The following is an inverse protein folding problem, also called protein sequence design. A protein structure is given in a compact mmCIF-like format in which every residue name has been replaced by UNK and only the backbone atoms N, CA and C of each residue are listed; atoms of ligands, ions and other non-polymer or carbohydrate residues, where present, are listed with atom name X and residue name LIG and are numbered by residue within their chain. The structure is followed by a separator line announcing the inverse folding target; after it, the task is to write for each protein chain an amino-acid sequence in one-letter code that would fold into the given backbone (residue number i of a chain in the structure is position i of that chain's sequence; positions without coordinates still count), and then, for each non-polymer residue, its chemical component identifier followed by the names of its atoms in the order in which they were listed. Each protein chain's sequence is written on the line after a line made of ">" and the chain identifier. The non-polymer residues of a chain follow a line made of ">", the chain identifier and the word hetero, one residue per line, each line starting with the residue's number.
data_IF_233603508229
#
_entry.id   IF_233603508229
#
_cell.length_a   1.000
_cell.length_b   1.000
_cell.length_c   1.000
_cell.angle_alpha   90.00
_cell.angle_beta   90.00
_cell.angle_gamma   90.00
#
_symmetry.space_group_name_H-M   'P 1'
#
loop_
_entity.id
_entity.type
_entity.pdbx_description
1 polymer ?
#
# COMPACT_ATOMS: atom_id res chain seq x y z
N UNK A 1 47.10 42.09 -21.76
CA UNK A 1 47.13 40.34 -21.06
C UNK A 1 45.51 40.31 -20.50
N UNK A 2 44.56 39.74 -21.47
CA UNK A 2 43.26 39.49 -20.91
C UNK A 2 42.70 38.23 -20.32
N UNK A 3 42.52 37.87 -19.84
CA UNK A 3 42.55 36.55 -19.70
C UNK A 3 40.72 36.49 -19.50
N UNK A 4 40.36 35.54 -20.74
CA UNK A 4 39.05 35.22 -20.75
C UNK A 4 38.80 34.06 -20.02
N UNK A 5 38.10 33.66 -18.68
CA UNK A 5 37.68 32.96 -18.49
C UNK A 5 36.42 32.19 -18.97
N UNK A 6 36.80 31.10 -20.17
CA UNK A 6 35.80 29.79 -20.39
C UNK A 6 35.36 29.17 -19.00
N UNK A 7 34.42 29.61 -18.89
CA UNK A 7 33.19 28.52 -18.01
C UNK A 7 32.65 27.24 -18.81
N UNK A 8 32.88 26.03 -18.00
CA UNK A 8 32.84 24.96 -18.71
C UNK A 8 31.39 24.89 -18.66
N UNK A 9 30.43 24.62 -20.22
CA UNK A 9 29.12 24.11 -19.82
C UNK A 9 28.83 22.85 -19.07
N UNK A 10 28.37 22.90 -18.14
CA UNK A 10 28.13 22.04 -16.97
C UNK A 10 26.78 21.11 -17.98
N UNK A 11 27.20 19.90 -18.71
CA UNK A 11 26.59 19.55 -19.59
C UNK A 11 25.44 18.53 -18.82
N UNK A 12 24.34 18.91 -17.79
CA UNK A 12 23.33 18.37 -16.97
C UNK A 12 22.82 17.10 -17.82
N UNK A 13 23.49 15.94 -17.87
CA UNK A 13 22.72 14.68 -18.76
C UNK A 13 21.36 14.24 -17.51
N UNK A 14 20.17 15.10 -18.26
CA UNK A 14 19.14 14.39 -17.81
C UNK A 14 19.16 13.20 -18.49
N UNK A 15 19.02 12.28 -17.75
CA UNK A 15 18.72 11.11 -17.96
C UNK A 15 17.59 10.53 -18.15
N UNK A 16 16.93 11.15 -19.14
CA UNK A 16 15.34 10.40 -19.48
C UNK A 16 15.43 9.11 -19.29
N UNK A 17 14.82 8.83 -17.77
CA UNK A 17 14.46 7.33 -17.04
C UNK A 17 13.38 6.73 -18.70
N UNK A 18 13.53 6.33 -19.77
CA UNK A 18 12.57 5.80 -21.00
C UNK A 18 11.86 4.84 -19.58
N UNK A 19 10.47 4.86 -19.74
CA UNK A 19 9.83 4.25 -18.80
C UNK A 19 9.58 3.16 -19.74
N UNK A 20 10.11 1.78 -19.06
CA UNK A 20 9.87 0.31 -19.93
C UNK A 20 8.27 0.35 -20.40
N UNK A 21 8.01 -0.57 -21.22
CA UNK A 21 6.50 -1.36 -21.30
C UNK A 21 6.24 -2.65 -20.70
N UNK A 22 5.09 -2.88 -20.82
CA UNK A 22 5.43 -4.48 -20.47
C UNK A 22 3.93 -4.90 -21.65
N UNK A 23 3.89 -5.01 -22.86
CA UNK A 23 2.74 -5.50 -23.39
C UNK A 23 2.75 -6.91 -24.03
N UNK A 24 3.95 -7.57 -23.63
CA UNK A 24 3.90 -8.80 -23.75
C UNK A 24 4.08 -9.41 -22.66
N UNK A 25 4.19 -11.10 -22.83
CA UNK A 25 3.98 -12.00 -21.73
C UNK A 25 5.50 -12.19 -21.48
N UNK A 26 6.52 -11.97 -20.24
CA UNK A 26 7.79 -12.62 -19.91
C UNK A 26 8.00 -13.83 -20.57
N UNK A 27 9.26 -13.99 -20.89
CA UNK A 27 9.60 -15.83 -21.17
C UNK A 27 8.94 -16.70 -19.79
N UNK A 28 8.33 -17.84 -20.19
CA UNK A 28 8.36 -18.65 -19.19
C UNK A 28 6.76 -18.12 -18.39
N UNK A 29 6.20 -17.25 -18.62
CA UNK A 29 4.24 -16.89 -18.15
C UNK A 29 3.53 -17.45 -18.67
N UNK A 30 2.81 -17.54 -17.59
CA UNK A 30 1.43 -18.07 -18.27
C UNK A 30 0.64 -17.17 -18.14
N UNK A 31 -0.14 -17.00 -19.42
CA UNK A 31 -0.95 -15.96 -20.08
C UNK A 31 -2.31 -16.25 -19.42
N UNK A 32 -2.81 -14.90 -19.09
CA UNK A 32 -3.96 -14.85 -19.21
C UNK A 32 -5.26 -13.41 -19.25
N UNK A 33 -5.52 -14.16 -20.61
CA UNK A 33 -6.68 -12.67 -20.95
C UNK A 33 -8.23 -12.84 -21.13
N UNK A 34 -8.76 -11.83 -20.86
CA UNK A 34 -10.48 -11.91 -20.66
C UNK A 34 -10.85 -12.53 -22.33
N UNK A 35 -11.99 -13.44 -22.17
CA UNK A 35 -12.23 -14.14 -22.89
C UNK A 35 -11.71 -15.20 -24.23
N UNK A 36 -10.27 -15.19 -24.01
CA UNK A 36 -9.37 -16.59 -25.03
C UNK A 36 -10.12 -17.32 -24.76
N UNK A 37 -9.84 -17.85 -26.31
CA UNK A 37 -10.26 -19.35 -27.09
C UNK A 37 -8.63 -19.75 -27.55
N UNK A 38 -7.56 -19.04 -27.08
CA UNK A 38 -6.15 -19.56 -27.48
C UNK A 38 -6.04 -20.81 -26.17
N UNK A 39 -5.41 -21.87 -26.89
CA UNK A 39 -5.01 -23.08 -26.19
C UNK A 39 -3.56 -22.83 -24.89
N UNK A 40 -3.50 -22.79 -24.21
CA UNK A 40 -2.52 -22.36 -22.98
C UNK A 40 -2.65 -21.49 -22.42
N UNK A 41 -3.94 -20.28 -22.87
CA UNK A 41 -4.29 -19.05 -22.19
C UNK A 41 -5.87 -19.36 -21.37
N UNK A 42 -5.66 -18.88 -19.83
CA UNK A 42 -6.25 -18.80 -18.78
C UNK A 42 -7.47 -17.55 -19.39
N UNK A 43 -8.62 -17.87 -19.26
CA UNK A 43 -9.63 -17.18 -18.66
C UNK A 43 -10.01 -16.04 -17.56
N UNK A 44 -9.33 -16.42 -16.60
CA UNK A 44 -9.37 -15.73 -15.02
C UNK A 44 -8.17 -16.59 -14.71
N UNK A 45 -7.50 -15.29 -13.61
CA UNK A 45 -6.29 -15.26 -12.83
C UNK A 45 -6.28 -16.82 -11.78
N UNK A 46 -7.56 -16.75 -11.24
CA UNK A 46 -7.50 -17.81 -9.98
C UNK A 46 -7.40 -19.20 -11.24
N UNK A 47 -8.13 -19.33 -12.14
CA UNK A 47 -7.17 -21.01 -12.86
C UNK A 47 -5.85 -20.95 -13.90
N UNK A 48 -5.47 -19.54 -13.61
CA UNK A 48 -3.86 -19.70 -13.64
C UNK A 48 -3.25 -19.92 -12.67
N UNK A 49 -3.36 -19.42 -11.24
CA UNK A 49 -3.05 -19.83 -10.26
C UNK A 49 -2.86 -21.32 -9.85
N UNK A 50 -4.34 -21.92 -10.24
CA UNK A 50 -4.50 -23.57 -10.15
C UNK A 50 -3.52 -24.58 -11.14
N UNK A 51 -3.73 -23.17 -12.36
CA UNK A 51 -2.60 -24.67 -13.02
C UNK A 51 -1.39 -25.04 -12.65
N UNK A 52 -0.78 -24.25 -11.86
CA UNK A 52 0.82 -24.46 -11.50
C UNK A 52 0.99 -25.44 -10.15
N UNK A 53 1.99 -26.88 -10.17
CA UNK A 53 2.13 -27.36 -9.69
C UNK A 53 2.63 -26.85 -7.76
N UNK A 54 2.05 -27.15 -7.04
CA UNK A 54 2.03 -27.13 -5.59
C UNK A 54 3.13 -27.11 -4.93
N UNK A 55 4.61 -26.59 -5.73
CA UNK A 55 6.29 -26.98 -5.43
C UNK A 55 6.90 -25.79 -4.96
N UNK A 56 7.85 -25.84 -4.81
CA UNK A 56 8.55 -24.20 -4.60
C UNK A 56 9.44 -23.65 -5.41
N UNK A 57 8.48 -23.91 -7.18
CA UNK A 57 9.20 -23.82 -8.24
C UNK A 57 8.68 -21.88 -8.10
N UNK A 58 9.30 -20.98 -8.63
CA UNK A 58 9.24 -19.82 -9.11
C UNK A 58 8.27 -19.84 -10.64
N UNK A 59 7.29 -19.18 -10.47
CA UNK A 59 6.24 -19.04 -11.46
C UNK A 59 5.77 -17.38 -11.64
N UNK A 60 5.10 -17.44 -13.16
CA UNK A 60 5.44 -15.46 -13.32
C UNK A 60 3.50 -15.95 -14.11
N UNK A 61 2.38 -14.80 -14.06
CA UNK A 61 1.54 -14.79 -14.89
C UNK A 61 1.63 -13.11 -15.52
N UNK A 62 1.44 -13.60 -16.96
CA UNK A 62 0.78 -11.91 -17.31
C UNK A 62 -0.70 -11.88 -17.43
N UNK A 63 -1.07 -10.61 -17.40
CA UNK A 63 -2.30 -10.76 -17.42
C UNK A 63 -2.64 -9.30 -18.25
N UNK A 64 -3.35 -9.97 -19.70
CA UNK A 64 -3.89 -8.74 -20.64
C UNK A 64 -4.86 -8.21 -20.56
N UNK A 65 -5.26 -6.66 -21.20
CA UNK A 65 -6.04 -5.74 -21.15
C UNK A 65 -7.12 -5.91 -20.29
N UNK A 66 -8.40 -5.99 -19.79
CA UNK A 66 -9.23 -6.32 -19.24
C UNK A 66 -9.75 -6.55 -17.47
N UNK A 67 -11.02 -6.27 -17.35
CA UNK A 67 -11.67 -6.71 -16.11
C UNK A 67 -11.97 -8.01 -15.80
N UNK A 68 -11.45 -8.68 -15.12
CA UNK A 68 -11.69 -9.87 -14.71
C UNK A 68 -12.34 -9.99 -13.28
N UNK A 69 -13.97 -10.38 -13.23
CA UNK A 69 -14.28 -9.94 -11.70
C UNK A 69 -14.36 -10.96 -11.08
N UNK A 70 -13.53 -11.89 -10.19
CA UNK A 70 -13.56 -12.88 -9.45
C UNK A 70 -12.69 -12.09 -8.42
N UNK A 71 -12.39 -12.90 -6.90
CA UNK A 71 -11.48 -13.49 -5.88
C UNK A 71 -10.29 -14.55 -6.37
N UNK A 72 -8.99 -14.20 -6.49
CA UNK A 72 -7.94 -14.59 -6.42
C UNK A 72 -7.44 -14.93 -5.18
N UNK A 73 -7.25 -16.04 -4.63
CA UNK A 73 -6.38 -16.47 -3.58
C UNK A 73 -5.07 -17.31 -3.87
N UNK A 74 -3.79 -16.50 -3.60
CA UNK A 74 -2.93 -17.57 -3.68
C UNK A 74 -2.04 -18.13 -2.10
N UNK A 75 -2.05 -19.38 -2.25
CA UNK A 75 -1.20 -19.99 -1.28
C UNK A 75 -0.19 -20.84 -1.83
N UNK A 76 0.07 -20.72 -2.78
CA UNK A 76 1.40 -21.77 -3.15
C UNK A 76 3.02 -21.31 -3.04
N UNK A 77 3.42 -22.82 -2.12
CA UNK A 77 4.83 -22.68 -2.00
C UNK A 77 6.36 -21.88 -2.55
N UNK A 78 6.25 -21.61 -3.45
CA UNK A 78 6.91 -21.12 -4.54
C UNK A 78 6.37 -19.73 -4.97
N UNK A 79 7.32 -18.94 -5.13
CA UNK A 79 7.48 -17.50 -5.34
C UNK A 79 6.25 -17.36 -6.59
N UNK A 80 5.68 -16.48 -6.39
CA UNK A 80 4.70 -15.89 -8.06
C UNK A 80 5.02 -14.33 -8.13
N UNK A 81 5.10 -14.19 -9.61
CA UNK A 81 5.07 -12.80 -9.94
C UNK A 81 3.86 -12.62 -10.79
N UNK A 82 3.09 -11.88 -11.02
CA UNK A 82 1.77 -11.66 -11.39
C UNK A 82 2.62 -10.16 -11.96
N UNK A 83 2.06 -9.95 -13.42
CA UNK A 83 2.41 -8.85 -14.24
C UNK A 83 0.72 -8.09 -15.15
N UNK A 84 0.47 -7.15 -14.74
CA UNK A 84 -0.50 -6.41 -15.57
C UNK A 84 0.36 -6.05 -17.13
N UNK A 85 -0.22 -5.81 -18.18
CA UNK A 85 -0.47 -5.07 -19.41
C UNK A 85 -0.33 -3.57 -18.83
N UNK A 86 0.78 -2.75 -19.41
CA UNK A 86 1.10 -1.88 -19.38
C UNK A 86 1.97 -1.17 -20.52
N UNK A 87 1.86 0.03 -21.14
CA UNK A 87 2.58 0.92 -21.88
C UNK A 87 3.58 1.65 -21.35
N UNK A 88 3.97 1.71 -20.02
CA UNK A 88 4.36 2.24 -19.05
C UNK A 88 4.67 1.64 -17.29
N UNK A 89 5.69 0.95 -17.12
CA UNK A 89 5.70 0.04 -15.90
C UNK A 89 6.40 0.87 -14.91
N UNK A 90 6.88 2.18 -15.11
CA UNK A 90 6.81 3.05 -13.74
C UNK A 90 5.79 3.67 -13.11
N UNK A 91 4.90 3.89 -13.64
CA UNK A 91 3.47 4.58 -13.02
C UNK A 91 2.28 3.43 -13.25
N UNK A 92 1.60 3.90 -12.23
CA UNK A 92 0.30 3.30 -12.12
C UNK A 92 -0.93 3.36 -12.98
N UNK A 93 -0.61 5.00 -14.04
CA UNK A 93 -1.66 5.23 -14.68
C UNK A 93 -1.76 4.82 -16.23
N UNK A 94 -1.12 3.80 -16.47
CA UNK A 94 -1.17 3.08 -17.69
C UNK A 94 -1.32 1.56 -17.28
N UNK A 95 -2.05 1.34 -16.02
CA UNK A 95 -2.46 -0.12 -15.78
C UNK A 95 -3.98 -0.13 -17.06
N UNK A 96 -3.64 -1.74 -17.46
CA UNK A 96 -4.73 -2.09 -18.17
C UNK A 96 -5.67 -3.06 -17.80
N UNK A 97 -4.87 -4.10 -16.79
CA UNK A 97 -5.67 -5.27 -15.96
C UNK A 97 -6.18 -4.76 -14.61
N UNK A 98 -7.49 -5.02 -14.64
CA UNK A 98 -8.30 -5.00 -12.71
C UNK A 98 -8.94 -6.08 -12.44
N UNK A 99 -8.19 -6.52 -11.67
CA UNK A 99 -9.13 -7.41 -10.58
C UNK A 99 -10.05 -7.07 -9.76
N UNK A 100 -11.41 -7.88 -10.17
CA UNK A 100 -12.77 -6.44 -9.32
C UNK A 100 -13.71 -8.01 -8.63
N UNK A 101 -13.77 -7.47 -7.24
CA UNK A 101 -15.07 -8.41 -6.93
C UNK A 101 -15.76 -7.42 -5.66
N UNK A 102 -16.53 -7.90 -5.58
CA UNK A 102 -17.73 -7.17 -4.40
C UNK A 102 -17.90 -8.10 -3.05
N UNK A 103 -16.91 -8.39 -1.95
CA UNK A 103 -17.29 -9.03 -0.84
C UNK A 103 -16.78 -7.88 0.12
N UNK A 104 -17.93 -7.66 1.41
CA UNK A 104 -18.12 -7.08 2.35
C UNK A 104 -17.96 -8.27 3.84
N UNK A 105 -17.75 -7.56 4.50
CA UNK A 105 -17.51 -8.43 6.33
C UNK A 105 -19.03 -9.01 6.23
N UNK A 106 -20.01 -8.44 5.99
CA UNK A 106 -21.29 -8.49 6.63
C UNK A 106 -21.94 -9.87 5.15
N UNK A 107 -20.84 -10.44 4.55
CA UNK A 107 -20.93 -11.77 3.29
C UNK A 107 -19.81 -12.66 3.27
N UNK A 108 -18.99 -12.14 4.84
CA UNK A 108 -17.51 -12.67 5.31
C UNK A 108 -17.21 -13.29 6.46
N UNK A 109 -16.73 -14.15 6.70
CA UNK A 109 -16.45 -14.56 8.24
C UNK A 109 -15.09 -13.89 8.71
N UNK A 110 -14.29 -12.96 8.00
CA UNK A 110 -13.25 -12.34 8.40
C UNK A 110 -12.52 -10.95 7.29
N UNK A 111 -11.98 -10.47 8.17
CA UNK A 111 -11.45 -9.22 7.14
C UNK A 111 -10.15 -9.99 6.19
N UNK A 112 -9.77 -10.83 5.99
CA UNK A 112 -8.96 -11.58 4.99
C UNK A 112 -10.16 -12.10 4.31
N UNK A 113 -11.12 -12.78 4.56
CA UNK A 113 -12.29 -13.21 3.67
C UNK A 113 -12.87 -12.22 2.94
N UNK A 114 -12.93 -10.40 2.89
CA UNK A 114 -13.36 -9.71 2.38
C UNK A 114 -12.49 -9.23 1.26
N UNK A 115 -11.51 -9.39 1.06
CA UNK A 115 -10.13 -9.52 0.01
C UNK A 115 -10.68 -9.93 -1.47
N UNK A 116 -10.53 -8.98 -2.30
CA UNK A 116 -10.47 -9.15 -3.60
C UNK A 116 -9.46 -9.93 -4.21
N UNK A 117 -7.89 -9.15 -3.62
CA UNK A 117 -6.72 -10.75 -3.80
C UNK A 117 -6.26 -10.82 -2.72
N UNK A 118 -6.45 -12.20 -2.39
CA UNK A 118 -5.70 -12.99 -0.92
C UNK A 118 -4.50 -13.34 -1.61
N UNK A 119 -3.49 -13.12 -0.37
CA UNK A 119 -2.19 -13.33 -0.22
C UNK A 119 -1.46 -14.00 0.54
N UNK A 120 -1.22 -15.18 0.83
CA UNK A 120 -0.61 -15.71 1.63
C UNK A 120 0.33 -17.14 1.19
N UNK A 121 1.32 -16.25 0.27
CA UNK A 121 2.71 -16.58 -0.48
C UNK A 121 3.60 -15.88 -0.20
N UNK A 122 4.80 -16.69 0.45
CA UNK A 122 6.01 -15.60 0.44
C UNK A 122 6.40 -15.03 -1.04
N UNK A 123 7.61 -14.34 -0.86
CA UNK A 123 8.04 -13.67 -2.43
C UNK A 123 7.29 -13.65 -3.74
N UNK A 124 5.95 -12.80 -3.00
CA UNK A 124 4.91 -12.57 -3.79
C UNK A 124 5.21 -10.82 -4.52
N UNK A 125 5.17 -11.04 -6.10
CA UNK A 125 5.73 -9.54 -6.67
C UNK A 125 4.43 -9.03 -7.58
N UNK A 126 3.26 -8.06 -7.65
CA UNK A 126 2.99 -7.59 -8.24
C UNK A 126 3.30 -6.34 -9.46
N UNK A 127 3.15 -6.31 -10.30
CA UNK A 127 3.58 -5.09 -11.22
C UNK A 127 2.26 -4.79 -11.75
N UNK A 128 2.15 -3.59 -11.85
CA UNK A 128 0.85 -2.26 -13.39
C UNK A 128 -0.21 -3.05 -13.08
N UNK A 129 -0.94 -3.98 -12.03
CA UNK A 129 -2.53 -4.29 -11.86
C UNK A 129 -3.38 -3.65 -10.80
N UNK A 130 -4.77 -3.11 -11.78
CA UNK A 130 -5.43 -2.59 -10.56
C UNK A 130 -6.14 -3.66 -9.52
N UNK A 131 -6.70 -3.59 -8.42
CA UNK A 131 -7.47 -4.33 -7.68
C UNK A 131 -8.80 -3.47 -7.08
N UNK A 132 -9.76 -3.88 -6.97
CA UNK A 132 -10.80 -3.15 -7.06
C UNK A 132 -11.88 -4.04 -5.76
N UNK A 133 -12.25 -3.63 -4.84
CA UNK A 133 -13.50 -4.11 -3.80
C UNK A 133 -14.55 -3.46 -4.16
N UNK A 134 -15.44 -3.48 -4.54
CA UNK A 134 -16.96 -2.61 -5.62
C UNK A 134 -17.84 -2.60 -4.20
N UNK A 135 -17.96 -3.14 -3.33
CA UNK A 135 -18.75 -2.57 -1.89
C UNK A 135 -19.46 -1.56 -1.86
N UNK A 136 -18.39 -0.63 -1.55
CA UNK A 136 -18.76 1.08 -1.45
C UNK A 136 -19.10 0.70 0.22
N UNK A 137 -19.19 1.93 0.42
CA UNK A 137 -20.13 2.18 1.94
C UNK A 137 -20.26 1.18 2.35
N UNK A 138 -20.39 1.38 3.98
CA UNK A 138 -21.96 0.67 5.06
C UNK A 138 -21.00 -0.91 5.48
N UNK A 139 -19.93 -1.20 5.22
CA UNK A 139 -19.14 -2.54 5.52
C UNK A 139 -17.49 -2.50 5.53
N UNK A 140 -16.94 -3.13 5.62
CA UNK A 140 -15.36 -3.58 5.60
C UNK A 140 -15.43 -4.17 4.12
N UNK A 141 -14.36 -3.88 3.15
CA UNK A 141 -14.06 -4.46 2.11
C UNK A 141 -12.99 -4.18 1.46
N UNK A 142 -11.98 -5.21 1.72
CA UNK A 142 -10.68 -4.97 0.91
C UNK A 142 -10.41 -5.47 0.02
N UNK A 143 -9.72 -4.94 -0.76
CA UNK A 143 -9.62 -5.59 -2.15
C UNK A 143 -7.74 -5.99 -2.07
N UNK A 144 -6.90 -5.85 -1.34
CA UNK A 144 -5.96 -6.56 -0.60
C UNK A 144 -6.07 -7.03 0.20
N UNK A 145 -5.67 -8.71 0.83
CA UNK A 145 -5.52 -9.48 2.16
C UNK A 145 -3.96 -9.82 1.81
N UNK A 146 -3.04 -9.67 2.56
CA UNK A 146 -1.34 -9.56 2.31
C UNK A 146 -1.42 -10.17 3.76
N UNK A 147 -0.94 -11.60 4.00
CA UNK A 147 -0.28 -12.33 4.79
C UNK A 147 1.01 -12.77 4.82
N UNK A 148 1.53 -12.70 3.72
CA UNK A 148 2.68 -13.46 2.85
C UNK A 148 3.88 -12.88 3.02
N UNK A 149 5.05 -13.11 3.49
CA UNK A 149 6.29 -12.58 3.75
C UNK A 149 7.06 -12.18 2.80
N UNK A 150 7.72 -10.89 2.65
CA UNK A 150 8.49 -10.09 1.32
C UNK A 150 7.87 -10.07 -0.12
N UNK A 151 6.70 -9.65 0.02
CA UNK A 151 6.01 -8.84 -0.61
C UNK A 151 6.10 -7.49 -1.40
N UNK A 152 6.19 -7.29 -2.74
CA UNK A 152 6.27 -6.66 -3.23
C UNK A 152 5.36 -6.10 -4.83
N UNK A 153 4.48 -4.87 -4.65
CA UNK A 153 3.77 -4.51 -5.25
C UNK A 153 4.23 -3.17 -5.79
N UNK A 154 4.40 -2.74 -7.35
CA UNK A 154 4.74 -1.77 -7.98
C UNK A 154 4.08 -1.39 -9.37
N UNK A 155 3.72 -0.20 -9.31
CA UNK A 155 2.92 1.11 -9.77
C UNK A 155 1.48 0.01 -9.90
N UNK A 156 1.02 -0.51 -8.77
CA UNK A 156 -0.33 -1.78 -8.75
C UNK A 156 -1.30 -0.42 -8.30
N UNK A 157 -2.60 -0.33 -8.45
CA UNK A 157 -3.75 0.47 -7.96
C UNK A 157 -4.40 -0.10 -6.88
N UNK A 158 -4.79 -0.13 -5.78
CA UNK A 158 -5.75 -0.56 -5.02
C UNK A 158 -7.33 0.56 -4.73
N UNK A 159 -8.28 -0.03 -4.46
CA UNK A 159 -9.62 0.76 -4.58
C UNK A 159 -10.44 0.26 -3.90
N UNK A 160 -10.96 0.78 -3.04
CA UNK A 160 -12.05 0.32 -2.48
C UNK A 160 -12.85 1.60 -1.27
N UNK A 161 -13.36 1.42 -0.25
CA UNK A 161 -13.79 2.20 0.92
C UNK A 161 -13.69 2.09 1.92
N UNK A 162 -13.91 1.30 2.98
CA UNK A 162 -13.41 0.91 4.18
C UNK A 162 -12.89 0.15 4.35
N UNK A 163 -11.64 -0.41 4.85
CA UNK A 163 -10.52 -1.68 4.77
C UNK A 163 -9.79 -1.73 4.04
N UNK A 164 -9.60 -0.98 2.97
CA UNK A 164 -8.96 -0.55 1.33
C UNK A 164 -7.78 -2.11 1.56
N UNK A 165 -6.73 -1.77 2.08
CA UNK A 165 -5.43 -2.68 1.91
C UNK A 165 -5.27 -3.07 3.28
N UNK A 166 -5.57 -4.71 3.59
CA UNK A 166 -5.22 -5.24 4.70
C UNK A 166 -3.43 -5.86 4.75
N UNK A 167 -2.65 -5.13 4.79
CA UNK A 167 -0.99 -4.80 4.92
C UNK A 167 -1.44 -5.52 6.51
N UNK A 168 -1.33 -7.18 6.70
CA UNK A 168 -1.24 -7.43 7.76
C UNK A 168 -0.30 -8.42 8.50
N UNK A 169 0.43 -8.84 7.57
CA UNK A 169 2.05 -9.47 7.92
C UNK A 169 3.43 -9.41 7.07
N UNK A 170 4.13 -9.88 7.90
CA UNK A 170 5.34 -10.09 6.91
C UNK A 170 5.89 -8.58 6.28
N UNK A 171 6.99 -9.10 5.73
CA UNK A 171 7.58 -7.76 5.02
C UNK A 171 6.98 -7.55 3.66
N UNK A 172 6.42 -6.14 3.51
CA UNK A 172 5.74 -5.76 2.22
C UNK A 172 6.30 -4.22 1.73
N UNK A 173 6.16 -4.34 0.69
CA UNK A 173 6.53 -3.23 -0.16
C UNK A 173 5.44 -1.86 -1.41
N UNK A 174 5.45 -1.13 -1.13
CA UNK A 174 4.42 -0.35 -2.05
C UNK A 174 4.36 0.48 -2.77
N UNK A 175 5.42 0.53 -3.89
CA UNK A 175 6.04 1.24 -4.83
C UNK A 175 5.24 2.21 -6.52
N UNK A 176 5.61 3.36 -6.42
CA UNK A 176 4.78 3.98 -7.59
C UNK A 176 3.56 3.67 -7.27
N UNK A 177 2.78 3.21 -6.85
CA UNK A 177 1.23 2.88 -6.68
C UNK A 177 -0.07 4.26 -6.70
N UNK A 178 -1.09 3.59 -6.62
CA UNK A 178 -2.45 4.51 -6.05
C UNK A 178 -3.15 3.44 -4.73
N UNK A 179 -3.44 4.18 -3.84
CA UNK A 179 -4.45 3.97 -2.69
C UNK A 179 -5.43 4.42 -2.40
N UNK A 180 -6.43 3.97 -2.87
CA UNK A 180 -8.01 4.81 -2.03
C UNK A 180 -8.78 4.27 -1.20
N UNK A 181 -9.61 5.20 -0.53
CA UNK A 181 -10.51 4.59 0.54
C UNK A 181 -10.76 5.78 1.50
N UNK A 182 -11.52 5.55 2.29
CA UNK A 182 -12.04 6.72 3.33
C UNK A 182 -11.68 6.48 4.63
N UNK A 183 -12.18 4.69 5.75
CA UNK A 183 -11.90 4.29 6.26
C UNK A 183 -11.13 3.48 7.26
N UNK A 184 -9.82 3.42 7.56
CA UNK A 184 -8.95 2.61 7.59
C UNK A 184 -8.42 1.88 6.85
N UNK A 185 -8.35 2.86 5.38
CA UNK A 185 -8.11 2.09 4.47
C UNK A 185 -6.85 1.79 3.93
N UNK A 186 -5.69 1.58 4.98
CA UNK A 186 -4.35 0.97 5.01
C UNK A 186 -4.54 0.92 6.40
N UNK A 187 -4.61 -0.76 6.83
CA UNK A 187 -4.92 -0.81 8.12
C UNK A 187 -4.00 -2.92 8.38
N UNK A 188 -3.59 -3.23 9.78
CA UNK A 188 -3.21 -4.24 9.54
C UNK A 188 -2.41 -4.28 10.84
N UNK A 189 -2.39 -5.56 11.49
CA UNK A 189 -1.37 -5.64 13.09
C UNK A 189 0.14 -5.77 13.18
N UNK A 190 0.54 -7.08 12.17
CA UNK A 190 2.16 -7.53 12.32
C UNK A 190 2.64 -7.47 11.25
N UNK A 191 2.35 -6.37 10.06
CA UNK A 191 2.76 -6.25 8.89
C UNK A 191 4.09 -4.98 9.03
N UNK A 192 5.12 -5.51 8.20
CA UNK A 192 6.01 -4.22 8.27
C UNK A 192 6.25 -3.74 6.16
N UNK A 193 5.80 -2.68 7.02
CA UNK A 193 5.36 -2.81 5.13
C UNK A 193 6.01 -1.36 4.72
N UNK A 194 6.48 -0.88 3.69
CA UNK A 194 7.00 0.28 3.14
C UNK A 194 6.54 0.88 2.10
N UNK A 195 5.91 2.17 2.36
CA UNK A 195 4.72 2.79 1.31
C UNK A 195 6.01 4.34 0.40
N UNK A 196 6.45 3.83 -0.50
CA UNK A 196 7.65 5.02 -0.95
C UNK A 196 6.63 4.97 -2.88
N UNK A 197 6.78 6.56 -2.72
CA UNK A 197 6.31 6.94 -3.67
C UNK A 197 4.59 6.74 -4.43
N UNK A 198 3.98 6.63 -3.71
CA UNK A 198 2.20 6.27 -4.13
C UNK A 198 1.30 8.01 -4.21
N UNK A 199 0.57 7.41 -4.64
CA UNK A 199 -0.68 7.93 -4.30
C UNK A 199 -1.77 7.67 -3.62
N UNK A 200 -1.84 8.63 -2.39
CA UNK A 200 -3.04 7.71 -1.24
C UNK A 200 -4.09 8.78 -1.26
N UNK A 201 -5.16 8.52 -2.14
CA UNK A 201 -6.84 9.03 -2.64
C UNK A 201 -7.55 9.42 -1.59
N UNK A 202 -7.67 10.14 -1.08
CA UNK A 202 -8.95 10.15 0.20
C UNK A 202 -10.56 10.40 -0.73
N UNK A 203 -11.55 9.62 0.03
CA UNK A 203 -12.73 9.48 -0.38
C UNK A 203 -13.47 10.00 0.23
N UNK A 204 -13.32 10.52 1.37
CA UNK A 204 -14.34 11.13 2.54
C UNK A 204 -13.71 11.54 3.89
N UNK A 205 -14.33 11.97 4.77
CA UNK A 205 -13.65 12.14 6.16
C UNK A 205 -13.40 11.26 6.98
N UNK A 206 -12.26 10.43 7.44
CA UNK A 206 -11.97 9.07 7.90
C UNK A 206 -10.51 9.03 8.58
N UNK A 207 -9.93 8.04 8.08
CA UNK A 207 -8.45 7.92 8.45
C UNK A 207 -7.62 7.14 7.56
N UNK A 208 -6.42 7.60 7.00
CA UNK A 208 -6.09 7.04 5.95
C UNK A 208 -5.27 5.48 6.27
N UNK A 209 -4.87 5.26 8.24
CA UNK A 209 -3.91 4.35 8.28
C UNK A 209 -5.36 3.77 9.65
N UNK A 210 -4.28 2.77 10.14
CA UNK A 210 -5.43 1.97 11.10
C UNK A 210 -3.84 0.82 11.59
N UNK A 211 -3.54 1.20 12.38
CA UNK A 211 -1.98 -0.05 12.89
C UNK A 211 -3.27 -0.69 14.19
N UNK A 212 -3.23 -2.04 13.96
CA UNK A 212 -3.65 -3.06 15.10
C UNK A 212 -2.68 -3.18 16.05
N UNK A 213 -1.45 -2.68 16.05
CA UNK A 213 -0.54 -3.93 16.69
C UNK A 213 -0.64 -4.19 17.97
N UNK A 214 -0.31 -4.97 18.46
CA UNK A 214 -0.74 -5.34 19.92
C UNK A 214 0.22 -5.60 20.63
N UNK A 215 1.40 -5.52 20.63
CA UNK A 215 2.87 -6.06 21.40
C UNK A 215 3.56 -5.04 20.69
N UNK A 216 4.70 -4.95 21.46
CA UNK A 216 6.24 -4.86 21.04
C UNK A 216 6.84 -5.51 20.07
N UNK A 217 6.41 -5.85 18.88
CA UNK A 217 7.02 -6.41 17.65
C UNK A 217 7.28 -5.81 16.93
N UNK A 218 8.07 -6.46 15.37
CA UNK A 218 8.58 -5.30 14.29
C UNK A 218 7.40 -4.75 13.39
N UNK A 219 6.46 -5.04 13.45
CA UNK A 219 5.29 -4.37 13.20
C UNK A 219 5.37 -2.71 12.99
N UNK A 220 5.45 -2.25 11.73
CA UNK A 220 5.17 -0.81 11.20
C UNK A 220 4.80 -0.32 9.86
N UNK A 221 4.57 0.55 9.62
CA UNK A 221 4.22 1.16 8.67
C UNK A 221 5.24 2.49 8.34
N UNK A 222 5.96 2.93 7.31
CA UNK A 222 6.81 3.71 6.45
C UNK A 222 6.29 4.20 5.60
N UNK A 223 6.11 5.95 5.34
CA UNK A 223 5.36 6.14 4.06
C UNK A 223 6.11 7.38 3.68
N UNK A 224 7.14 7.20 2.86
CA UNK A 224 8.03 7.76 2.01
C UNK A 224 7.79 8.38 0.38
N UNK A 225 8.24 9.79 0.80
CA UNK A 225 7.54 10.60 -0.65
C UNK A 225 6.76 10.16 -1.10
N UNK A 226 5.19 9.83 -0.63
CA UNK A 226 3.58 9.65 -1.19
C UNK A 226 2.99 11.20 -0.98
N UNK A 227 2.10 10.79 -2.13
CA UNK A 227 1.37 12.48 -2.41
C UNK A 227 0.19 12.04 -1.28
N UNK A 228 -0.95 12.89 -0.62
CA UNK A 228 -1.86 12.62 -0.28
C UNK A 228 -2.89 13.52 -1.28
N UNK A 229 -3.88 12.97 -1.47
CA UNK A 229 -5.27 13.80 -2.60
C UNK A 229 -6.41 13.18 -1.84
N UNK A 230 -7.12 14.49 -2.43
CA UNK A 230 -8.95 14.38 -2.12
C UNK A 230 -8.88 13.23 -3.42
N UNK A 231 -9.65 12.00 -3.63
CA UNK A 231 -10.42 11.03 -4.61
C UNK A 231 -11.32 11.65 -5.90
N UNK A 232 -10.94 11.63 -6.87
CA UNK A 232 -12.03 11.69 -8.09
C UNK A 232 -13.54 11.65 -7.56
N UNK A 233 -14.54 12.03 -7.17
CA UNK A 233 -15.43 11.54 -6.25
C UNK A 233 -15.79 11.69 -5.14
N UNK A 234 -14.63 12.46 -4.47
CA UNK A 234 -14.46 12.14 -2.80
C UNK A 234 -15.66 12.96 -2.02
N UNK A 235 -16.35 12.72 -1.23
CA UNK A 235 -17.28 13.17 -0.89
C UNK A 235 -16.91 15.18 0.02
N UNK A 236 -18.57 15.22 0.09
CA UNK A 236 -18.25 16.55 0.92
C UNK A 236 -17.21 16.65 2.47
N UNK A 237 -16.85 17.87 2.70
CA UNK A 237 -16.29 17.91 3.85
C UNK A 237 -14.96 16.58 3.86
N UNK A 238 -14.78 16.30 3.09
CA UNK A 238 -12.94 15.44 2.80
C UNK A 238 -12.07 16.11 3.21
N UNK A 239 -12.00 17.54 2.62
CA UNK A 239 -10.85 18.64 2.93
C UNK A 239 -11.05 18.89 3.99
N UNK A 240 -10.25 19.15 5.28
CA UNK A 240 -9.92 19.04 6.46
C UNK A 240 -10.97 18.43 6.80
N UNK A 241 -11.75 16.95 6.82
CA UNK A 241 -12.11 15.88 7.16
C UNK A 241 -11.48 14.98 7.79
N UNK A 242 -10.37 14.26 6.88
CA UNK A 242 -9.68 13.21 7.27
C UNK A 242 -8.33 13.25 8.17
N UNK A 243 -7.82 12.32 8.64
CA UNK A 243 -6.81 12.11 9.34
C UNK A 243 -5.91 11.46 8.89
N UNK A 244 -4.83 11.69 9.02
CA UNK A 244 -3.06 10.41 8.58
C UNK A 244 -3.88 9.18 9.12
N UNK A 245 -4.11 8.69 10.66
CA UNK A 245 -4.50 7.82 11.27
C UNK A 245 -5.10 7.48 12.21
N UNK A 246 -5.69 6.20 12.91
CA UNK A 246 -6.08 6.28 14.10
C UNK A 246 -5.51 4.72 14.84
N UNK A 247 -5.70 4.69 16.33
CA UNK A 247 -5.13 3.14 16.84
C UNK A 247 -6.61 2.62 16.21
N UNK A 248 -6.23 1.08 15.87
CA UNK A 248 -7.31 0.30 16.00
C UNK A 248 -7.12 -0.24 17.16
N UNK A 249 -5.98 -0.54 17.71
CA UNK A 249 -6.25 -1.40 19.43
C UNK A 249 -5.62 -0.72 20.34
N UNK A 250 -6.08 -0.69 21.34
CA UNK A 250 -5.45 0.31 22.70
C UNK A 250 -3.84 0.37 22.96
N UNK A 251 -3.26 -0.49 22.01
CA UNK A 251 -1.59 -0.56 22.24
C UNK A 251 -0.90 0.16 20.97
N UNK A 252 -1.70 1.36 20.17
CA UNK A 252 -0.74 1.59 18.94
C UNK A 252 -0.10 2.90 19.26
N UNK A 253 1.11 2.87 18.82
CA UNK A 253 2.54 3.45 19.24
C UNK A 253 2.44 4.21 17.95
N UNK A 254 1.80 5.51 18.11
CA UNK A 254 2.61 6.98 17.15
C UNK A 254 3.58 7.15 17.48
N UNK A 255 4.62 7.36 16.25
CA UNK A 255 5.66 8.81 16.71
C UNK A 255 5.53 9.97 15.49
N UNK A 256 5.17 10.90 16.07
CA UNK A 256 4.81 12.20 15.56
C UNK A 256 6.61 12.84 15.38
N UNK A 257 6.92 13.26 14.41
CA UNK A 257 7.83 14.25 14.11
C UNK A 257 6.79 15.55 13.48
N UNK A 258 6.24 16.37 14.39
CA UNK A 258 6.08 17.89 14.22
C UNK A 258 5.74 18.67 14.92
N UNK A 259 5.89 20.18 15.15
CA UNK A 259 5.69 21.04 16.27
C UNK A 259 4.49 21.13 16.21
N UNK A 260 3.59 21.51 17.79
CA UNK A 260 2.47 21.66 18.23
C UNK A 260 0.98 22.10 17.25
N UNK A 261 0.43 21.64 16.60
CA UNK A 261 -0.95 21.83 16.26
C UNK A 261 -1.91 20.70 15.56
N UNK A 262 -2.57 20.43 15.97
CA UNK A 262 -4.05 19.39 14.88
C UNK A 262 -3.44 19.49 13.65
N UNK A 263 -2.89 18.21 13.38
CA UNK A 263 -2.00 18.39 11.62
C UNK A 263 -3.55 18.35 10.48
N UNK A 264 -4.34 19.66 10.36
CA UNK A 264 -5.15 19.43 9.66
C UNK A 264 -4.76 19.79 8.04
N UNK A 265 -4.71 18.71 7.59
CA UNK A 265 -3.87 18.51 5.87
C UNK A 265 -4.69 19.83 5.06
N UNK A 266 -4.49 20.99 4.65
CA UNK A 266 -4.79 21.62 3.56
C UNK A 266 -3.20 22.13 3.15
N UNK A 267 -3.06 21.19 1.57
CA UNK A 267 -2.25 21.41 0.79
C UNK A 267 -0.92 20.54 0.96
N UNK A 268 -0.73 19.85 -0.20
CA UNK A 268 0.31 19.21 -0.66
C UNK A 268 1.88 19.45 -0.02
N UNK A 269 2.41 18.06 1.13
CA UNK A 269 3.22 18.18 1.46
C UNK A 269 4.29 16.37 1.15
N UNK A 270 4.98 17.27 -0.10
CA UNK A 270 5.83 15.93 0.15
C UNK A 270 7.43 16.24 1.14
N UNK A 271 6.68 15.00 2.07
CA UNK A 271 8.14 14.74 2.90
C UNK A 271 7.74 13.33 3.39
N UNK A 272 8.64 12.80 4.27
CA UNK A 272 8.75 11.16 4.13
C UNK A 272 8.84 11.46 5.49
N UNK A 273 7.58 10.88 5.94
CA UNK A 273 6.90 10.34 7.16
C UNK A 273 7.05 9.13 7.50
N UNK A 274 8.16 8.70 8.41
CA UNK A 274 8.66 7.76 9.44
C UNK A 274 7.65 7.40 10.53
N UNK A 275 6.83 6.29 10.53
CA UNK A 275 6.21 6.12 11.78
C UNK A 275 7.17 5.10 12.58
N UNK A 276 7.81 5.13 13.72
CA UNK A 276 8.44 4.11 14.52
C UNK A 276 8.35 4.58 15.47
N UNK A 277 7.83 3.28 16.26
CA UNK A 277 7.76 3.33 17.50
C UNK A 277 7.99 4.15 18.66
N UNK A 278 7.25 4.44 19.25
CA UNK A 278 7.08 5.75 20.93
C UNK A 278 7.23 4.47 22.07
N UNK A 279 7.98 4.95 23.36
CA UNK A 279 8.18 4.18 24.68
C UNK A 279 6.52 4.67 25.42
N UNK A 280 6.27 3.77 26.25
CA UNK A 280 5.57 4.42 27.55
C UNK A 280 6.30 3.30 28.52
N UNK A 281 7.34 4.29 29.26
CA UNK A 281 6.97 3.83 30.64
C UNK A 281 6.22 4.39 31.78
N UNK A 282 5.39 3.55 32.43
CA UNK A 282 4.85 3.92 33.70
C UNK A 282 5.80 3.91 34.83
N UNK A 283 5.88 5.41 35.25
CA UNK A 283 6.52 5.81 36.29
C UNK A 283 5.10 6.23 37.34
N UNK A 284 5.21 5.38 38.79
CA UNK A 284 4.64 5.30 39.41
C UNK A 284 4.29 6.81 40.00
N UNK A 285 2.96 7.53 40.24
CA UNK A 285 2.62 8.46 41.36
C UNK A 285 1.13 7.90 42.05
N UNK A 286 1.51 7.87 43.44
CA UNK A 286 0.72 8.01 44.30
C UNK A 286 0.19 9.21 44.45
N UNK A 287 -1.26 9.16 44.80
CA UNK A 287 -1.63 10.33 44.91
C UNK A 287 -3.36 10.16 44.56
N UNK A 288 -4.16 10.64 45.28
CA UNK A 288 -5.64 10.96 45.66
C UNK A 288 -6.20 12.05 45.51
N UNK A 289 -6.57 11.92 43.98
CA UNK A 289 -7.68 13.14 43.57
C UNK A 289 -8.29 12.73 41.88
N UNK A 290 -9.83 13.45 42.29
CA UNK A 290 -10.82 13.20 41.55
C UNK A 290 -10.57 12.75 40.02
N UNK A 291 -11.15 12.03 39.09
CA UNK A 291 -11.17 11.65 37.67
C UNK A 291 -11.01 12.46 36.97
N UNK A 292 -10.67 13.79 36.33
CA UNK A 292 -10.62 14.48 35.19
C UNK A 292 -9.82 13.84 34.10
N UNK A 293 -10.83 13.98 32.91
CA UNK A 293 -10.23 13.26 31.40
C UNK A 293 -8.74 13.18 31.09
N UNK A 294 -7.52 12.36 31.40
CA UNK A 294 -6.55 12.28 31.43
C UNK A 294 -5.93 12.61 29.89
N UNK A 295 -5.15 13.39 29.87
CA UNK A 295 -4.49 13.64 28.37
C UNK A 295 -3.52 12.53 28.45
N UNK A 296 -3.60 11.90 26.92
CA UNK A 296 -2.77 11.19 26.37
C UNK A 296 -1.31 11.69 26.56
N UNK A 297 -0.74 10.91 26.56
CA UNK A 297 0.75 11.24 27.69
C UNK A 297 2.09 11.27 26.01
N UNK A 298 2.48 12.37 25.14
CA UNK A 298 3.32 12.52 24.62
C UNK A 298 4.56 12.01 24.89
N UNK A 299 5.12 11.20 25.25
CA UNK A 299 6.72 10.85 25.85
C UNK A 299 7.73 11.67 24.16
N UNK A 300 8.07 12.55 24.61
CA UNK A 300 9.44 12.80 23.03
C UNK A 300 10.83 11.93 23.84
N UNK A 301 11.70 11.78 22.53
CA UNK A 301 12.70 11.47 22.87
C UNK A 301 13.61 11.78 21.36
N UNK A 302 13.99 12.96 21.09
CA UNK A 302 15.38 13.30 20.29
C UNK A 302 16.12 12.64 20.53
N UNK A 303 16.46 11.71 19.27
CA UNK A 303 17.49 11.59 18.56
C UNK A 303 17.70 11.52 16.81
N UNK A 304 18.23 12.13 17.21
CA UNK A 304 18.63 12.42 15.61
C UNK A 304 19.56 11.64 15.15
N UNK A 305 19.19 10.85 14.16
CA UNK A 305 20.52 9.85 13.00
C UNK A 305 20.38 10.73 12.48
N UNK A 306 21.96 12.18 12.40
CA UNK A 306 22.15 12.13 10.88
C UNK A 306 22.65 11.10 10.50
N UNK A 307 22.19 10.57 9.44
CA UNK A 307 22.43 10.01 8.36
C UNK A 307 23.63 10.55 7.26
N UNK A 308 25.13 10.75 7.88
CA UNK A 308 25.94 11.24 6.99
C UNK A 308 25.52 11.61 5.64
N UNK A 309 26.40 12.34 5.30
CA UNK A 309 26.28 12.46 3.58
C UNK A 309 27.10 11.43 3.04
N UNK A 310 26.08 10.92 2.06
CA UNK A 310 27.20 10.07 1.56
C UNK A 310 27.94 10.79 0.26
N UNK A 311 29.29 10.65 0.60
CA UNK A 311 30.44 11.38 -0.80
C UNK A 311 30.51 10.52 -1.31
#
# INVERSE_FOLDING_TARGET
>A
MQFLFILPALFVFVQAVIAASRTSPPSGAVVVRAGTTASGEFKSIQAAVNSFPNDGSTRSIFIYPGTYTEKVYITRKGALTIYGYTTDTSTYTQNQATISFNSGLDQSSSNDETGTLRIHTDNFKMYNVNVKNTRGPGTQAGALSQYGNRAGFYGCAFYGYQDTLYANQGTQVYLKGYIEGKTDFIYGRQGLAYFGGNTIAVKGPGYITASGRQSDDAGSYVFNANTVIQASGAESGTSGGYYFGRPWSLSCFYSFRCPPRPITFTESFSRTLIFKSLRTRRFGSSGTGTPTVSHMCYTQTTRLLELAPVV
#
